data_IF_475338623892
#
_entry.id   IF_475338623892
#
_cell.length_a   1.000
_cell.length_b   1.000
_cell.length_c   1.000
_cell.angle_alpha   90.00
_cell.angle_beta   90.00
_cell.angle_gamma   90.00
#
_symmetry.space_group_name_H-M   'P 1'
#
loop_
_entity.id
_entity.type
_entity.pdbx_description
1 polymer ?
#
# COMPACT_ATOMS: atom_id res chain seq x y z
N UNK A 1 16.46 6.70 17.12
CA UNK A 1 15.40 6.54 18.26
C UNK A 1 15.55 4.97 18.79
N UNK A 2 14.84 5.01 19.95
CA UNK A 2 15.33 3.67 20.82
C UNK A 2 14.03 2.38 20.39
N UNK A 3 12.72 2.87 19.90
CA UNK A 3 12.03 2.33 19.42
C UNK A 3 10.98 2.72 18.36
N UNK A 4 10.34 1.73 17.24
CA UNK A 4 9.48 2.60 16.14
C UNK A 4 7.90 1.83 16.29
N UNK A 5 7.30 2.39 17.65
CA UNK A 5 5.89 1.78 17.49
C UNK A 5 5.00 3.04 16.66
N UNK A 6 5.49 3.98 16.28
CA UNK A 6 4.65 4.68 14.90
C UNK A 6 5.00 4.20 13.78
N UNK A 7 5.68 3.01 13.61
CA UNK A 7 5.92 2.62 12.24
C UNK A 7 6.29 3.54 11.46
N UNK A 8 7.28 4.74 11.64
CA UNK A 8 7.85 5.70 10.75
C UNK A 8 7.40 6.78 10.39
N UNK A 9 5.99 6.86 10.72
CA UNK A 9 5.20 7.86 10.57
C UNK A 9 4.81 8.73 12.13
N UNK A 10 4.93 9.89 11.96
CA UNK A 10 4.42 10.43 13.54
C UNK A 10 3.78 12.30 12.66
N UNK A 11 2.70 12.40 13.42
CA UNK A 11 1.76 13.53 12.57
C UNK A 11 0.99 13.61 11.42
N UNK A 12 1.40 12.22 10.45
CA UNK A 12 1.67 12.38 9.10
C UNK A 12 2.59 12.43 8.13
N UNK A 13 3.88 12.55 9.01
CA UNK A 13 5.43 13.13 8.18
C UNK A 13 5.98 12.05 8.23
N UNK A 14 6.83 11.62 7.65
CA UNK A 14 7.77 10.42 7.97
C UNK A 14 9.11 11.58 8.58
N UNK A 15 9.21 10.52 9.64
CA UNK A 15 10.12 10.86 11.19
C UNK A 15 11.47 10.43 11.07
N UNK A 16 12.18 9.72 9.80
CA UNK A 16 13.16 8.90 9.65
C UNK A 16 13.57 7.42 9.63
N UNK A 17 12.55 6.66 10.44
CA UNK A 17 12.66 5.28 11.07
C UNK A 17 11.71 4.76 9.72
N UNK A 18 12.05 3.37 9.63
CA UNK A 18 11.57 2.67 8.42
C UNK A 18 9.89 2.61 8.87
N UNK A 19 9.16 2.95 7.99
CA UNK A 19 7.83 3.15 7.39
C UNK A 19 7.28 1.50 7.39
N UNK A 20 6.66 1.04 8.23
CA UNK A 20 6.06 0.03 9.18
C UNK A 20 4.47 -0.09 8.70
N UNK A 21 4.01 -0.48 7.64
CA UNK A 21 2.58 -1.07 7.42
C UNK A 21 1.80 -2.11 7.52
N UNK A 22 0.82 -2.33 7.84
CA UNK A 22 0.26 -3.69 8.05
C UNK A 22 -1.35 -3.66 6.63
N UNK A 23 -1.48 -4.40 6.53
CA UNK A 23 -2.78 -4.57 5.75
C UNK A 23 -3.36 -6.29 6.34
N UNK A 24 -5.11 -6.08 5.81
CA UNK A 24 -5.87 -7.21 6.05
C UNK A 24 -6.52 -7.68 4.60
N UNK A 25 -6.05 -8.86 3.81
CA UNK A 25 -6.90 -9.09 3.07
C UNK A 25 -7.86 -9.80 3.65
N UNK A 26 -9.22 -10.03 3.18
CA UNK A 26 -10.35 -10.61 3.69
C UNK A 26 -9.99 -11.93 2.48
N UNK A 27 -10.55 -12.98 2.96
CA UNK A 27 -10.53 -14.52 2.24
C UNK A 27 -11.01 -14.43 0.38
N UNK A 28 -10.65 -15.03 0.04
CA UNK A 28 -10.99 -14.84 -2.12
C UNK A 28 -12.36 -14.79 -1.72
N UNK A 29 -13.58 -14.15 -2.28
CA UNK A 29 -14.90 -13.97 -1.76
C UNK A 29 -15.51 -15.55 -2.00
N UNK A 30 -15.82 -16.16 -3.63
CA UNK A 30 -16.19 -17.47 -4.11
C UNK A 30 -15.22 -18.37 -3.75
N UNK A 31 -16.24 -19.73 -3.24
CA UNK A 31 -15.69 -21.24 -2.59
C UNK A 31 -16.64 -22.17 -3.22
N UNK A 32 -15.75 -23.23 -3.46
CA UNK A 32 -15.70 -24.39 -4.31
C UNK A 32 -17.19 -24.88 -3.12
N UNK A 33 -17.58 -25.17 -1.82
CA UNK A 33 -18.38 -24.85 -1.12
C UNK A 33 -19.25 -23.65 -0.87
N UNK A 34 -19.93 -23.86 -2.72
CA UNK A 34 -20.68 -22.67 -3.01
C UNK A 34 -21.81 -21.83 -1.44
N UNK A 35 -21.42 -20.49 -1.38
CA UNK A 35 -22.31 -20.01 -0.45
C UNK A 35 -23.98 -19.81 -1.55
N UNK A 36 -24.80 -19.65 -0.37
CA UNK A 36 -26.24 -18.96 -0.56
C UNK A 36 -26.39 -17.66 -1.33
N UNK A 37 -27.09 -17.52 -1.86
CA UNK A 37 -26.74 -16.21 -2.84
C UNK A 37 -28.68 -15.80 -3.33
N UNK A 38 -28.80 -15.19 -3.76
CA UNK A 38 -30.10 -14.68 -4.82
C UNK A 38 -29.55 -14.28 -6.50
N UNK A 39 -30.58 -14.82 -7.04
CA UNK A 39 -30.68 -14.55 -8.44
C UNK A 39 -31.09 -12.64 -8.35
N UNK A 40 -30.38 -11.53 -9.57
CA UNK A 40 -31.03 -10.31 -9.35
C UNK A 40 -31.90 -10.02 -9.77
N UNK A 41 -32.53 -10.94 -10.43
CA UNK A 41 -33.17 -10.47 -12.34
C UNK A 41 -34.69 -11.46 -11.61
N UNK A 42 -34.51 -12.50 -11.06
CA UNK A 42 -35.79 -13.75 -10.68
C UNK A 42 -35.82 -13.36 -8.93
N UNK A 43 -35.11 -12.77 -8.24
CA UNK A 43 -35.50 -12.83 -6.41
C UNK A 43 -35.28 -14.23 -6.27
N UNK A 44 -34.75 -14.84 -6.81
CA UNK A 44 -35.19 -16.42 -6.07
C UNK A 44 -33.74 -16.94 -5.59
N UNK A 45 -34.02 -17.92 -4.54
CA UNK A 45 -32.59 -18.27 -4.07
C UNK A 45 -31.87 -19.35 -5.29
N UNK A 46 -30.42 -18.89 -4.97
CA UNK A 46 -29.18 -19.42 -5.89
C UNK A 46 -27.76 -19.94 -5.09
N UNK A 47 -26.89 -20.71 -5.80
CA UNK A 47 -25.69 -20.82 -5.36
C UNK A 47 -24.80 -19.82 -5.86
N UNK A 48 -24.06 -18.88 -5.01
CA UNK A 48 -23.19 -18.20 -5.24
C UNK A 48 -21.87 -18.71 -6.50
N UNK A 49 -21.63 -17.92 -7.38
CA UNK A 49 -21.19 -18.73 -8.78
C UNK A 49 -19.38 -18.95 -8.24
N UNK A 50 -18.76 -19.96 -8.79
CA UNK A 50 -17.21 -19.74 -8.31
C UNK A 50 -16.52 -19.50 -9.40
N UNK A 51 -15.73 -18.94 -9.41
CA UNK A 51 -15.05 -17.98 -10.38
C UNK A 51 -13.26 -18.48 -10.36
N UNK A 52 -12.29 -18.45 -9.20
CA UNK A 52 -11.45 -18.65 -9.16
C UNK A 52 -11.06 -19.39 -7.85
N UNK A 53 -9.88 -20.54 -8.34
CA UNK A 53 -9.59 -21.71 -7.43
C UNK A 53 -8.66 -21.55 -6.42
N UNK A 54 -7.96 -20.67 -6.37
CA UNK A 54 -6.65 -20.27 -5.57
C UNK A 54 -7.16 -20.13 -3.47
N UNK A 55 -6.47 -20.60 -3.21
CA UNK A 55 -7.07 -20.84 -1.45
C UNK A 55 -6.94 -19.67 -1.04
N UNK A 56 -5.89 -18.74 -1.43
CA UNK A 56 -4.53 -17.78 -0.30
C UNK A 56 -4.00 -16.93 -1.30
N UNK A 57 -3.96 -15.44 -1.72
CA UNK A 57 -3.89 -14.78 -2.30
C UNK A 57 -2.75 -13.26 -1.45
N UNK A 58 -2.92 -13.88 -0.03
CA UNK A 58 -1.85 -12.96 0.55
C UNK A 58 -0.80 -12.70 0.33
N UNK A 59 0.11 -13.61 -0.18
CA UNK A 59 1.19 -13.73 -0.86
C UNK A 59 1.49 -12.55 -2.08
N UNK A 60 0.54 -12.99 -2.98
CA UNK A 60 0.29 -11.62 -4.08
C UNK A 60 -0.14 -10.71 -3.71
N UNK A 61 -0.90 -10.17 -2.71
CA UNK A 61 -1.60 -9.22 -2.33
C UNK A 61 -0.26 -8.14 -2.01
N UNK A 62 0.77 -9.33 -0.84
CA UNK A 62 1.63 -7.90 -0.69
C UNK A 62 2.43 -7.39 -1.32
N UNK A 63 2.74 -8.07 -2.68
CA UNK A 63 3.85 -7.44 -3.41
C UNK A 63 2.63 -6.32 -4.15
N UNK A 64 1.46 -6.02 -4.25
CA UNK A 64 0.77 -5.02 -4.43
C UNK A 64 0.72 -3.91 -3.70
N UNK A 65 0.66 -4.74 -1.92
CA UNK A 65 0.86 -3.45 -1.32
C UNK A 65 2.75 -3.00 -1.23
N UNK A 66 3.33 -3.13 -1.85
CA UNK A 66 4.69 -3.16 -1.80
C UNK A 66 4.70 -1.82 -2.78
N UNK A 67 4.11 -2.02 -4.16
CA UNK A 67 4.00 -1.51 -5.35
C UNK A 67 3.22 -0.19 -4.97
N UNK A 68 1.97 -0.18 -4.25
CA UNK A 68 1.30 0.73 -4.22
C UNK A 68 1.81 1.85 -3.21
N UNK A 69 2.25 1.17 -2.13
CA UNK A 69 3.22 2.46 -1.47
C UNK A 69 4.53 2.97 -2.28
N UNK A 70 4.90 2.29 -2.92
CA UNK A 70 5.68 2.94 -3.65
C UNK A 70 5.94 4.00 -4.49
N UNK A 71 4.55 3.76 -5.10
CA UNK A 71 3.71 4.66 -5.84
C UNK A 71 3.55 6.31 -4.87
N UNK A 72 2.92 5.95 -3.88
CA UNK A 72 2.65 6.86 -3.19
C UNK A 72 4.11 8.05 -2.33
N UNK A 73 5.09 7.37 -1.87
CA UNK A 73 6.41 7.44 -1.39
C UNK A 73 7.10 8.06 -2.51
N UNK A 74 6.73 7.62 -3.72
CA UNK A 74 7.40 8.33 -5.17
C UNK A 74 6.22 9.71 -5.19
N UNK A 75 5.25 9.81 -4.89
CA UNK A 75 4.39 11.06 -5.16
C UNK A 75 4.93 12.16 -4.06
N UNK A 76 4.86 11.51 -3.15
CA UNK A 76 4.84 13.05 -1.63
C UNK A 76 6.41 13.08 -1.68
N UNK A 77 7.81 12.48 -2.32
CA UNK A 77 8.94 12.90 -2.70
C UNK A 77 9.03 13.57 -3.56
N UNK A 78 8.66 13.40 -5.11
CA UNK A 78 8.26 14.50 -5.97
C UNK A 78 7.76 16.07 -5.27
N UNK A 79 6.72 15.63 -4.91
CA UNK A 79 5.81 16.85 -3.79
C UNK A 79 6.98 17.72 -2.76
N UNK A 80 7.38 17.18 -2.63
CA UNK A 80 8.54 17.90 -1.58
C UNK A 80 9.80 18.31 -2.33
N UNK A 81 10.33 17.72 -3.45
CA UNK A 81 11.56 17.82 -3.96
C UNK A 81 11.78 18.51 -5.42
N UNK A 82 10.69 18.59 -5.99
CA UNK A 82 10.16 18.93 -7.35
C UNK A 82 11.29 18.41 -8.53
N UNK A 83 11.16 19.22 -9.38
CA UNK A 83 12.33 18.76 -10.69
C UNK A 83 11.38 17.95 -11.79
N UNK A 84 11.74 18.53 -13.00
CA UNK A 84 11.60 17.53 -14.12
C UNK A 84 12.53 17.03 -14.92
N UNK A 85 13.86 16.63 -14.21
CA UNK A 85 14.29 15.66 -13.98
C UNK A 85 15.07 15.06 -13.10
N UNK A 86 15.22 13.70 -12.98
CA UNK A 86 16.21 12.95 -11.31
C UNK A 86 17.15 13.76 -11.24
N UNK A 87 17.83 14.03 -11.97
CA UNK A 87 19.32 15.25 -12.09
C UNK A 87 18.86 16.30 -10.58
N UNK A 88 17.69 16.99 -11.28
CA UNK A 88 17.46 18.17 -10.76
C UNK A 88 16.78 18.03 -9.14
N UNK A 89 15.79 16.39 -9.25
CA UNK A 89 14.89 16.11 -7.93
C UNK A 89 16.47 15.97 -7.02
N UNK A 90 17.57 14.78 -7.55
CA UNK A 90 18.67 14.73 -6.94
C UNK A 90 19.26 15.57 -6.10
N UNK A 91 19.62 16.38 -6.50
CA UNK A 91 20.34 17.55 -6.70
C UNK A 91 19.51 18.92 -5.43
N UNK A 92 17.76 18.87 -4.76
CA UNK A 92 16.94 19.16 -4.29
C UNK A 92 16.84 18.71 -3.60
N UNK A 93 16.94 17.31 -3.20
CA UNK A 93 17.13 16.07 -2.06
C UNK A 93 18.84 16.24 -1.21
N UNK A 94 19.89 15.67 -2.07
CA UNK A 94 20.97 16.77 -1.53
C UNK A 94 20.72 17.24 -0.46
N UNK A 95 20.48 18.69 -0.85
CA UNK A 95 20.76 20.00 -0.51
C UNK A 95 19.87 20.36 0.68
N UNK A 96 18.84 19.76 0.71
CA UNK A 96 17.78 19.05 1.87
C UNK A 96 18.43 18.87 3.07
N UNK A 97 19.35 17.71 2.71
CA UNK A 97 20.25 16.68 3.49
C UNK A 97 21.10 17.79 4.01
N UNK A 98 21.84 18.23 3.30
CA UNK A 98 22.94 19.00 3.91
C UNK A 98 21.84 19.89 4.68
N UNK A 99 21.43 20.95 4.77
CA UNK A 99 20.71 21.78 5.31
C UNK A 99 20.70 21.17 6.85
N UNK A 100 19.76 19.92 6.52
CA UNK A 100 19.39 18.84 8.04
C UNK A 100 20.55 18.84 8.88
N UNK A 101 21.87 18.25 8.03
CA UNK A 101 23.30 18.10 8.64
C UNK A 101 23.60 19.45 9.33
N UNK A 102 23.46 20.51 9.01
CA UNK A 102 23.82 21.76 9.85
C UNK A 102 23.02 22.63 10.70
N UNK A 103 21.81 21.35 11.12
CA UNK A 103 21.51 21.80 12.29
C UNK A 103 21.82 20.96 13.30
#
# INVERSE_FOLDING_TARGET
RRTNNAGGIEGGITNGMPIILRAVMKPIPTLRRRLRSIDIKTKKPVKAIYERSDICAVPAASIIAEAMVSIIIADAFLDKFGGDSISETRLNYESYLKYLSSI
#
